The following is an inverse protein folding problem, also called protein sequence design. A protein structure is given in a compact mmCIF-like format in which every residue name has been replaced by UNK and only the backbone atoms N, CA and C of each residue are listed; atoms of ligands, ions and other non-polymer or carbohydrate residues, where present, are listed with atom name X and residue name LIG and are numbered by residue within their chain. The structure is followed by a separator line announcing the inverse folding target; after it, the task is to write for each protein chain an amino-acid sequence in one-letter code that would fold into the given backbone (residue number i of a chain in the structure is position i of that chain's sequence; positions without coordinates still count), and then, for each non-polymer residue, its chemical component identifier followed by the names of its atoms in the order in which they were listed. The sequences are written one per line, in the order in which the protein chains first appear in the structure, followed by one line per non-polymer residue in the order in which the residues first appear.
data_IF_077788511845
#
_entry.id   IF_077788511845
#
_cell.length_a   1.000
_cell.length_b   1.000
_cell.length_c   1.000
_cell.angle_alpha   90.00
_cell.angle_beta   90.00
_cell.angle_gamma   90.00
#
_symmetry.space_group_name_H-M   'P 1'
#
loop_
_entity.id
_entity.type
_entity.pdbx_description
1 polymer ?
#
# COMPACT_ATOMS: atom_id res chain seq x y z
N UNK A 1 4.30 -0.51 -18.17
CA UNK A 1 3.43 -1.10 -17.20
C UNK A 1 1.99 -1.01 -18.07
N UNK A 2 1.93 -2.37 -18.41
CA UNK A 2 0.08 -2.59 -18.75
C UNK A 2 -0.88 -3.09 -18.23
N UNK A 3 -1.68 -2.49 -18.17
CA UNK A 3 -3.59 -2.20 -17.77
C UNK A 3 -3.85 -3.44 -16.41
N UNK A 4 -3.24 -5.12 -17.16
CA UNK A 4 -3.25 -6.24 -16.30
C UNK A 4 -2.25 -6.28 -14.92
N UNK A 5 -0.69 -5.43 -15.42
CA UNK A 5 -0.30 -5.74 -14.38
C UNK A 5 -0.48 -4.31 -13.58
N UNK A 6 -1.26 -3.50 -13.89
CA UNK A 6 -2.13 -2.11 -12.29
C UNK A 6 -2.80 -2.91 -11.79
N UNK A 7 -3.29 -3.52 -12.23
CA UNK A 7 -5.27 -4.06 -11.71
C UNK A 7 -4.27 -5.16 -10.80
N UNK A 8 -3.41 -6.00 -11.10
CA UNK A 8 -3.08 -6.86 -9.73
C UNK A 8 -1.86 -6.31 -8.61
N UNK A 9 -1.10 -5.53 -9.85
CA UNK A 9 -0.23 -4.90 -8.54
C UNK A 9 -1.82 -3.77 -7.48
N UNK A 10 -2.34 -3.42 -8.12
CA UNK A 10 -3.13 -2.89 -7.17
C UNK A 10 -3.88 -3.67 -6.13
N UNK A 11 -4.55 -4.68 -6.71
CA UNK A 11 -5.09 -6.12 -5.68
C UNK A 11 -3.99 -6.72 -4.90
N UNK A 12 -2.66 -6.75 -5.16
CA UNK A 12 -1.84 -7.19 -4.14
C UNK A 12 -1.36 -6.22 -3.09
N UNK A 13 -1.65 -5.03 -3.56
CA UNK A 13 -1.38 -3.65 -2.10
C UNK A 13 -2.59 -3.29 -1.33
N UNK A 14 -3.58 -3.95 -2.02
CA UNK A 14 -5.01 -3.92 -1.51
C UNK A 14 -4.98 -4.63 -0.35
N UNK A 15 -4.80 -6.31 -0.78
CA UNK A 15 -4.87 -7.61 0.02
C UNK A 15 -3.72 -7.03 1.24
N UNK A 16 -2.15 -6.94 1.01
CA UNK A 16 -1.42 -6.33 2.14
C UNK A 16 -2.40 -5.52 3.28
N UNK A 17 -2.82 -3.96 2.67
CA UNK A 17 -3.15 -2.99 3.39
C UNK A 17 -4.33 -3.71 4.14
N UNK A 18 -5.25 -4.44 3.89
CA UNK A 18 -6.12 -4.94 4.75
C UNK A 18 -5.46 -6.13 5.41
N UNK A 19 -4.62 -6.73 4.95
CA UNK A 19 -4.03 -7.50 6.06
C UNK A 19 -3.29 -6.94 7.37
N UNK A 20 -2.46 -5.94 7.18
CA UNK A 20 -2.25 -5.30 7.98
C UNK A 20 -2.54 -4.29 9.00
N UNK A 21 -4.33 -3.79 8.67
CA UNK A 21 -5.47 -3.08 9.24
C UNK A 21 -6.12 -4.06 10.10
N UNK A 22 -6.53 -5.38 9.43
CA UNK A 22 -6.69 -5.98 10.58
C UNK A 22 -5.79 -6.71 11.60
N UNK A 23 -4.70 -7.22 11.34
CA UNK A 23 -4.09 -7.10 12.54
C UNK A 23 -3.94 -6.39 13.38
N UNK A 24 -3.56 -4.80 13.20
CA UNK A 24 -3.73 -4.11 13.68
C UNK A 24 -4.94 -3.42 14.74
N UNK A 25 -6.36 -3.89 13.89
CA UNK A 25 -7.70 -3.66 14.97
C UNK A 25 -7.98 -4.64 15.99
N UNK A 26 -6.97 -5.79 15.98
CA UNK A 26 -7.07 -6.88 16.79
C UNK A 26 -5.97 -6.38 17.84
N UNK A 27 -4.59 -5.62 17.77
CA UNK A 27 -4.18 -5.23 18.69
C UNK A 27 -4.80 -3.84 19.58
N UNK A 28 -5.55 -3.29 18.72
CA UNK A 28 -6.21 -1.95 19.12
C UNK A 28 -7.65 -2.47 20.22
N UNK A 29 -7.78 -3.76 19.70
CA UNK A 29 -9.17 -4.03 21.04
C UNK A 29 -8.58 -4.73 21.88
N UNK A 30 -7.54 -5.42 22.16
CA UNK A 30 -6.39 -5.42 23.05
C UNK A 30 -6.28 -4.59 23.98
N UNK A 31 -5.48 -3.15 23.48
CA UNK A 31 -5.40 -2.09 24.15
C UNK A 31 -6.60 -1.49 24.53
N UNK A 32 -7.61 -1.26 24.42
CA UNK A 32 -9.37 -0.75 24.39
C UNK A 32 -9.16 -1.59 25.54
N UNK A 33 -9.18 -3.39 25.44
CA UNK A 33 -9.93 -4.27 26.81
C UNK A 33 -8.07 -3.90 28.12
N UNK A 34 -7.77 -3.17 27.87
CA UNK A 34 -6.38 -3.12 29.15
C UNK A 34 -5.83 -4.64 29.31
N UNK A 35 -6.27 -5.15 28.24
CA UNK A 35 -5.32 -6.63 28.12
C UNK A 35 -3.95 -7.02 27.56
N UNK A 36 -3.19 -5.65 27.37
CA UNK A 36 -2.31 -5.30 26.57
C UNK A 36 -0.53 -5.70 27.63
N UNK A 37 0.14 -7.16 27.12
CA UNK A 37 1.26 -7.23 27.66
C UNK A 37 2.65 -6.93 26.96
N UNK A 38 3.62 -7.25 27.74
CA UNK A 38 5.05 -6.84 27.60
C UNK A 38 4.79 -7.70 26.06
N UNK A 39 4.67 -8.97 25.89
CA UNK A 39 5.04 -9.59 25.40
C UNK A 39 3.81 -9.27 23.29
N UNK A 40 3.09 -8.08 23.47
CA UNK A 40 2.14 -7.65 22.51
C UNK A 40 3.06 -6.60 21.76
N UNK A 41 4.09 -5.79 22.75
CA UNK A 41 4.91 -5.19 22.16
C UNK A 41 6.08 -5.33 21.27
N UNK A 42 6.63 -6.48 21.12
CA UNK A 42 6.82 -6.38 19.53
C UNK A 42 5.98 -6.55 18.26
N UNK A 43 4.58 -7.18 18.54
CA UNK A 43 4.06 -7.14 17.57
C UNK A 43 3.54 -5.77 17.03
N UNK A 44 3.50 -4.68 18.40
CA UNK A 44 2.78 -3.65 18.01
C UNK A 44 4.11 -2.91 16.82
N UNK A 45 5.17 -3.05 17.30
CA UNK A 45 6.56 -2.42 16.60
C UNK A 45 6.63 -2.91 15.05
N UNK A 46 6.04 -4.46 14.90
CA UNK A 46 6.09 -4.92 14.07
C UNK A 46 5.07 -4.33 12.85
N UNK A 47 3.88 -4.40 12.91
CA UNK A 47 2.57 -3.71 12.48
C UNK A 47 2.75 -2.26 12.24
N UNK A 48 3.92 -1.47 13.54
CA UNK A 48 4.65 -0.24 12.65
C UNK A 48 4.90 -0.33 11.80
N UNK A 49 6.18 -0.81 11.21
CA UNK A 49 6.92 -1.22 10.56
C UNK A 49 6.37 -1.64 9.20
N UNK A 50 5.02 -2.82 9.20
CA UNK A 50 3.88 -2.88 7.96
C UNK A 50 3.74 -1.98 7.36
N UNK A 51 3.20 -1.16 8.55
CA UNK A 51 2.55 -0.04 7.67
C UNK A 51 3.52 1.53 7.28
N UNK A 52 4.31 1.52 7.79
CA UNK A 52 5.23 1.95 6.89
C UNK A 52 5.73 1.79 5.54
N UNK A 53 6.49 0.40 5.31
CA UNK A 53 6.68 -0.12 4.71
C UNK A 53 5.64 -0.48 3.35
N UNK A 54 4.51 -0.77 3.86
CA UNK A 54 3.11 -0.31 2.90
C UNK A 54 2.64 1.00 2.24
N UNK A 55 3.12 2.16 3.53
CA UNK A 55 2.85 3.48 2.82
C UNK A 55 4.00 3.84 1.65
N UNK A 56 5.08 3.44 1.59
CA UNK A 56 6.25 3.54 0.50
C UNK A 56 6.07 2.66 -0.28
N UNK A 57 5.67 1.59 -0.41
CA UNK A 57 5.24 1.01 -1.22
C UNK A 57 4.12 1.03 -2.64
N UNK A 58 2.61 1.81 -1.59
CA UNK A 58 1.62 2.45 -2.52
C UNK A 58 1.95 3.99 -3.09
N UNK A 59 3.29 4.89 -1.95
CA UNK A 59 4.06 5.95 -3.11
C UNK A 59 4.55 5.87 -4.13
N UNK A 60 5.76 4.54 -4.26
CA UNK A 60 6.10 4.20 -5.42
C UNK A 60 4.78 3.47 -6.36
N UNK A 61 3.95 3.08 -5.95
CA UNK A 61 2.92 2.22 -7.66
C UNK A 61 2.39 4.04 -7.86
N UNK A 62 1.58 4.82 -7.00
CA UNK A 62 0.99 6.14 -7.53
C UNK A 62 2.09 7.14 -7.84
N UNK A 63 3.56 6.65 -7.60
CA UNK A 63 4.19 7.96 -8.56
C UNK A 63 4.40 6.89 -10.22
N UNK A 64 4.63 5.53 -9.97
CA UNK A 64 4.51 4.88 -11.39
C UNK A 64 3.21 4.89 -12.50
N UNK A 65 2.46 5.12 -11.35
CA UNK A 65 0.70 5.59 -12.40
C UNK A 65 0.79 7.11 -12.82
N UNK A 66 1.09 7.85 -11.77
CA UNK A 66 1.55 9.30 -12.35
C UNK A 66 2.70 9.51 -13.19
N UNK A 67 3.68 8.62 -13.58
CA UNK A 67 4.68 8.44 -14.86
C UNK A 67 3.66 8.16 -15.96
N UNK A 68 3.03 7.18 -15.81
CA UNK A 68 2.33 6.20 -17.12
C UNK A 68 1.20 6.99 -17.96
N UNK A 69 0.50 8.21 -16.96
CA UNK A 69 -0.39 8.85 -17.59
C UNK A 69 0.61 10.11 -17.94
N UNK A 70 1.20 10.59 -17.25
CA UNK A 70 1.93 11.64 -18.35
C UNK A 70 2.81 11.22 -19.24
N UNK A 71 3.34 9.61 -19.76
CA UNK A 71 3.93 9.19 -20.69
C UNK A 71 3.07 8.86 -21.70
N UNK A 72 1.78 8.49 -21.49
CA UNK A 72 0.59 8.27 -22.17
C UNK A 72 0.07 9.92 -23.07
N UNK A 73 -0.14 10.75 -22.19
CA UNK A 73 -0.04 12.62 -22.81
C UNK A 73 0.99 12.98 -23.22
N UNK A 74 1.90 12.35 -23.28
CA UNK A 74 2.92 13.30 -23.91
C UNK A 74 3.37 12.31 -25.59
N UNK A 75 2.72 11.64 -26.08
CA UNK A 75 2.30 10.90 -26.76
C UNK A 75 2.10 12.52 -28.37
N UNK A 76 3.37 12.99 -29.27
CA UNK A 76 2.69 13.65 -29.93
C UNK A 76 2.03 13.33 -30.80
N UNK A 77 0.78 13.97 -31.29
CA UNK A 77 0.13 13.95 -32.54
C UNK A 77 0.64 14.60 -33.48
N UNK A 78 1.79 13.08 -33.98
CA UNK A 78 2.62 13.27 -35.33
C UNK A 78 1.55 13.41 -36.60
N UNK A 79 0.90 14.75 -36.95
CA UNK A 79 0.31 15.01 -37.80
C UNK A 79 1.11 15.09 -38.87
N UNK A 80 1.40 13.92 -39.82
CA UNK A 80 2.22 14.10 -41.29
C UNK A 80 1.51 15.13 -41.79
N UNK A 81 2.46 16.33 -42.22
CA UNK A 81 2.13 17.55 -43.27
C UNK A 81 3.00 17.46 -44.58
#
# INVERSE_FOLDING_TARGET
MGKDEILRRHEELETATNTIIAEAEQLIHKLEGGQIKAEDMPRLEEIKQKLIAQREANAKFNAELTRLVHEQSDEPTRTPH
#
